data_IF_892333849300
#
_entry.id   IF_892333849300
#
_cell.length_a   1.000
_cell.length_b   1.000
_cell.length_c   1.000
_cell.angle_alpha   90.00
_cell.angle_beta   90.00
_cell.angle_gamma   90.00
#
_symmetry.space_group_name_H-M   'P 1'
#
loop_
_entity.id
_entity.type
_entity.pdbx_description
1 polymer ?
#
# COMPACT_ATOMS: atom_id res chain seq x y z
N UNK A 1 9.91 9.09 -20.98
CA UNK A 1 10.70 7.99 -20.26
C UNK A 1 12.33 8.44 -19.94
N UNK A 2 12.24 7.56 -18.79
CA UNK A 2 13.63 8.29 -17.91
C UNK A 2 14.76 7.30 -18.79
N UNK A 3 15.97 8.08 -18.51
CA UNK A 3 17.14 7.51 -19.22
C UNK A 3 17.54 6.31 -18.56
N UNK A 4 16.98 6.08 -17.71
CA UNK A 4 17.35 5.00 -16.77
C UNK A 4 16.86 3.63 -17.26
N UNK A 5 15.16 4.41 -17.74
CA UNK A 5 14.68 2.89 -18.16
C UNK A 5 14.61 2.45 -19.56
N UNK A 6 15.49 3.14 -20.36
CA UNK A 6 15.61 3.30 -21.72
C UNK A 6 16.79 2.20 -21.75
N UNK A 7 18.29 2.67 -20.75
CA UNK A 7 19.34 1.76 -20.39
C UNK A 7 19.28 0.11 -19.57
N UNK A 8 17.82 0.54 -18.71
CA UNK A 8 17.37 -1.13 -18.38
C UNK A 8 17.32 -1.89 -19.86
N UNK A 9 16.28 -1.10 -20.31
CA UNK A 9 15.20 -2.28 -21.53
C UNK A 9 16.71 -2.59 -22.59
N UNK A 10 17.55 -1.37 -22.78
CA UNK A 10 18.84 -2.12 -23.63
C UNK A 10 19.76 -3.05 -23.05
N UNK A 11 19.87 -3.09 -21.78
CA UNK A 11 20.58 -4.53 -20.93
C UNK A 11 19.46 -5.60 -20.69
N UNK A 12 18.52 -5.14 -20.66
CA UNK A 12 17.35 -6.61 -20.81
C UNK A 12 17.35 -7.12 -22.17
N UNK A 13 17.53 -6.25 -23.13
CA UNK A 13 17.55 -6.75 -24.66
C UNK A 13 18.76 -7.76 -24.94
N UNK A 14 19.77 -7.64 -24.37
CA UNK A 14 21.12 -7.99 -24.40
C UNK A 14 21.35 -8.88 -23.64
N UNK A 15 21.13 -9.33 -22.35
CA UNK A 15 20.58 -10.68 -21.61
C UNK A 15 20.08 -11.39 -22.61
N UNK A 16 19.74 -12.65 -23.24
CA UNK A 16 19.10 -13.30 -24.18
C UNK A 16 17.77 -13.65 -23.23
N UNK A 17 16.57 -13.08 -23.73
CA UNK A 17 15.09 -13.60 -23.01
C UNK A 17 15.27 -15.01 -24.10
N UNK A 18 15.91 -15.81 -23.11
CA UNK A 18 15.86 -17.54 -23.43
C UNK A 18 14.11 -17.42 -22.61
N UNK A 19 13.53 -17.50 -23.42
CA UNK A 19 12.46 -18.27 -23.89
C UNK A 19 11.42 -18.73 -24.08
N UNK A 20 10.90 -19.38 -24.54
CA UNK A 20 9.45 -19.93 -25.56
C UNK A 20 8.96 -19.31 -24.03
N UNK A 21 6.99 -18.64 -24.63
CA UNK A 21 6.15 -18.85 -23.83
C UNK A 21 5.71 -19.62 -23.07
N UNK A 22 5.56 -19.82 -21.63
CA UNK A 22 5.45 -21.12 -20.79
C UNK A 22 3.90 -21.63 -21.22
N UNK A 23 3.18 -21.07 -22.03
CA UNK A 23 1.84 -21.53 -21.92
C UNK A 23 1.82 -22.41 -23.50
N UNK A 24 2.44 -21.75 -24.46
CA UNK A 24 2.61 -22.03 -25.74
C UNK A 24 3.22 -22.06 -26.65
N UNK A 25 4.67 -22.01 -26.13
CA UNK A 25 6.04 -21.82 -26.49
C UNK A 25 5.93 -21.05 -27.59
N UNK A 26 5.27 -20.10 -27.87
CA UNK A 26 5.96 -19.37 -28.98
C UNK A 26 6.33 -18.38 -28.01
N UNK A 27 6.70 -17.21 -28.89
CA UNK A 27 8.10 -15.90 -28.82
C UNK A 27 7.40 -15.17 -27.80
N UNK A 28 7.99 -15.01 -27.02
CA UNK A 28 7.79 -13.62 -25.72
C UNK A 28 8.64 -12.46 -26.36
N UNK A 29 7.88 -11.03 -26.01
CA UNK A 29 8.64 -10.28 -26.19
C UNK A 29 8.41 -9.31 -25.46
N UNK A 30 9.40 -8.08 -24.89
CA UNK A 30 8.89 -6.89 -24.08
C UNK A 30 7.86 -6.09 -25.04
N UNK A 31 6.99 -5.43 -24.30
CA UNK A 31 5.96 -5.10 -24.52
C UNK A 31 6.02 -3.52 -23.77
N UNK A 32 4.91 -2.18 -23.49
CA UNK A 32 5.27 -1.19 -22.82
C UNK A 32 3.62 -0.70 -22.89
N UNK A 33 3.25 -0.67 -21.65
CA UNK A 33 1.46 -0.69 -21.24
C UNK A 33 1.24 0.93 -20.11
N UNK A 34 0.00 0.92 -19.97
CA UNK A 34 -0.13 2.26 -18.89
C UNK A 34 0.58 2.33 -17.78
N UNK A 35 0.61 0.80 -17.38
CA UNK A 35 1.80 0.70 -15.98
C UNK A 35 3.41 -0.07 -16.22
N UNK A 36 3.78 0.77 -17.65
CA UNK A 36 5.17 0.12 -17.42
C UNK A 36 5.41 -0.94 -18.42
N UNK A 37 6.66 -1.43 -18.68
CA UNK A 37 7.37 -2.66 -19.59
C UNK A 37 6.74 -3.82 -18.77
N UNK A 38 6.31 -4.49 -19.69
CA UNK A 38 5.72 -6.05 -20.11
C UNK A 38 6.42 -6.95 -20.22
N UNK A 39 6.55 -8.34 -20.02
CA UNK A 39 7.09 -9.75 -20.87
C UNK A 39 5.72 -9.88 -21.28
N UNK A 40 5.40 -10.31 -22.78
CA UNK A 40 4.39 -10.86 -22.94
C UNK A 40 4.19 -11.56 -24.14
N UNK A 41 3.48 -12.90 -24.67
CA UNK A 41 2.95 -13.74 -25.41
C UNK A 41 2.66 -12.74 -27.26
N UNK A 42 3.08 -12.95 -28.02
CA UNK A 42 2.41 -12.41 -29.53
C UNK A 42 1.09 -13.14 -29.25
N UNK A 43 1.28 -14.49 -29.19
CA UNK A 43 0.21 -15.42 -29.29
C UNK A 43 -0.66 -15.81 -28.45
N UNK A 44 -1.23 -15.67 -27.45
CA UNK A 44 -1.86 -15.59 -26.09
C UNK A 44 -1.88 -14.67 -24.68
N UNK A 45 -2.96 -14.66 -23.66
CA UNK A 45 -2.64 -13.55 -22.94
C UNK A 45 -1.92 -13.35 -21.58
N UNK A 46 -0.66 -14.74 -22.30
CA UNK A 46 0.09 -14.42 -20.98
C UNK A 46 0.96 -13.46 -20.87
N UNK A 47 1.13 -12.32 -19.79
CA UNK A 47 1.84 -11.44 -19.65
C UNK A 47 2.30 -11.29 -18.23
N UNK A 48 3.49 -10.85 -18.01
CA UNK A 48 4.60 -10.74 -16.75
C UNK A 48 5.24 -9.27 -16.48
N UNK A 49 4.74 -8.56 -15.35
CA UNK A 49 5.98 -7.34 -14.98
C UNK A 49 7.32 -7.59 -15.53
N UNK A 50 8.25 -6.81 -16.21
CA UNK A 50 9.64 -6.99 -16.33
C UNK A 50 10.41 -6.79 -15.37
N UNK A 51 11.18 -8.12 -15.02
CA UNK A 51 11.85 -8.82 -14.07
C UNK A 51 12.06 -7.76 -12.94
N UNK A 52 11.42 -7.91 -11.85
CA UNK A 52 12.07 -7.79 -10.23
C UNK A 52 13.42 -8.46 -10.44
N UNK A 53 14.41 -7.79 -9.92
CA UNK A 53 15.94 -8.12 -10.04
C UNK A 53 16.06 -9.12 -8.93
N UNK A 54 14.90 -9.93 -8.05
CA UNK A 54 14.70 -10.93 -6.95
C UNK A 54 14.57 -12.37 -7.61
N UNK A 55 13.45 -12.19 -8.93
CA UNK A 55 12.55 -13.34 -9.01
C UNK A 55 12.98 -13.78 -10.47
N UNK A 56 13.57 -15.06 -10.24
CA UNK A 56 13.58 -16.15 -11.47
C UNK A 56 12.84 -16.20 -12.54
N UNK A 57 13.36 -16.84 -14.25
CA UNK A 57 12.41 -17.01 -14.99
C UNK A 57 11.27 -18.08 -14.68
N UNK A 58 12.28 -19.13 -14.48
CA UNK A 58 11.37 -20.78 -14.24
C UNK A 58 10.58 -20.06 -13.20
N UNK A 59 10.65 -19.28 -12.15
CA UNK A 59 9.84 -19.00 -10.96
C UNK A 59 8.44 -18.31 -11.89
N UNK A 60 8.80 -17.64 -12.69
CA UNK A 60 7.85 -17.17 -13.61
C UNK A 60 6.35 -17.43 -14.51
N UNK A 61 7.06 -18.62 -14.87
CA UNK A 61 6.69 -19.83 -15.85
C UNK A 61 5.67 -20.60 -14.68
N UNK A 62 5.72 -20.91 -13.82
CA UNK A 62 5.26 -21.95 -12.65
C UNK A 62 3.92 -20.81 -12.30
N UNK A 63 3.70 -19.40 -12.36
CA UNK A 63 2.48 -18.80 -12.14
C UNK A 63 1.97 -18.24 -13.37
N UNK A 64 0.23 -17.77 -12.87
CA UNK A 64 -0.03 -18.23 -11.52
C UNK A 64 -0.18 -19.98 -10.57
N UNK A 65 0.27 -20.16 -9.96
CA UNK A 65 0.78 -21.39 -9.24
C UNK A 65 -1.50 -22.10 -8.31
N UNK A 66 -1.65 -22.82 -9.03
CA UNK A 66 -2.90 -23.38 -7.72
C UNK A 66 -2.49 -23.77 -6.90
N UNK A 67 -2.84 -23.57 -5.51
CA UNK A 67 -2.85 -24.05 -4.28
C UNK A 67 -3.58 -24.33 -3.69
N UNK A 68 -5.06 -25.07 -4.51
CA UNK A 68 -6.51 -25.40 -4.06
C UNK A 68 -7.67 -24.52 -3.90
N UNK A 69 -7.97 -24.98 -3.20
CA UNK A 69 -9.45 -24.21 -2.68
C UNK A 69 -9.47 -23.70 -1.55
N UNK A 70 -9.66 -22.36 -0.95
CA UNK A 70 -9.81 -22.37 0.46
C UNK A 70 -11.25 -23.12 1.30
N UNK A 71 -11.01 -23.44 2.52
CA UNK A 71 -11.44 -24.58 3.25
C UNK A 71 -13.20 -23.74 3.53
N UNK A 72 -13.49 -22.76 3.79
CA UNK A 72 -14.32 -21.79 4.01
C UNK A 72 -15.08 -21.63 2.98
N UNK A 73 -14.70 -20.51 2.00
CA UNK A 73 -15.66 -20.28 1.31
C UNK A 73 -15.68 -20.91 -0.42
N UNK A 74 -14.64 -22.17 -0.65
CA UNK A 74 -14.46 -23.11 -1.50
C UNK A 74 -13.70 -22.02 -2.84
N UNK A 75 -13.21 -20.98 -2.49
CA UNK A 75 -12.74 -20.06 -3.97
C UNK A 75 -10.96 -20.58 -4.00
N UNK A 76 -11.09 -20.32 -5.14
CA UNK A 76 -9.47 -20.46 -5.46
C UNK A 76 -8.40 -19.86 -4.69
N UNK A 77 -7.44 -20.79 -4.42
CA UNK A 77 -6.03 -20.07 -4.08
C UNK A 77 -4.88 -20.04 -4.57
N UNK A 78 -4.23 -18.70 -4.60
CA UNK A 78 -3.34 -18.71 -6.21
C UNK A 78 -1.65 -18.22 -5.73
N UNK A 79 -1.02 -18.60 -5.70
CA UNK A 79 0.86 -17.69 -5.63
C UNK A 79 0.40 -16.78 -7.06
N UNK A 80 0.85 -15.97 -7.12
CA UNK A 80 1.17 -14.98 -8.37
C UNK A 80 2.54 -13.76 -8.30
N UNK A 81 2.67 -13.07 -8.98
CA UNK A 81 3.28 -11.95 -9.31
C UNK A 81 1.99 -10.71 -9.71
N UNK A 82 1.92 -10.16 -8.58
CA UNK A 82 1.33 -8.33 -8.51
C UNK A 82 2.41 -7.63 -8.87
N UNK A 83 1.68 -6.56 -9.60
CA UNK A 83 2.34 -5.42 -9.36
C UNK A 83 2.82 -4.26 -8.14
N UNK A 84 2.73 -5.25 -7.19
CA UNK A 84 3.06 -5.21 -5.84
C UNK A 84 3.72 -5.64 -5.59
N UNK A 85 4.53 -6.91 -6.38
CA UNK A 85 5.62 -8.21 -5.92
C UNK A 85 4.59 -9.37 -5.77
N UNK A 86 5.68 -10.06 -5.28
CA UNK A 86 5.09 -11.68 -4.98
C UNK A 86 3.46 -11.15 -4.04
N UNK A 87 2.62 -12.20 -4.52
CA UNK A 87 1.34 -11.94 -3.82
C UNK A 87 0.41 -13.68 -3.94
N UNK A 88 -0.19 -13.59 -2.57
CA UNK A 88 -1.22 -14.58 -2.79
C UNK A 88 -2.78 -14.33 -2.62
N UNK A 89 -3.06 -14.74 -3.55
CA UNK A 89 -4.19 -14.39 -3.78
C UNK A 89 -5.96 -15.18 -3.94
N UNK A 90 -7.15 -14.62 -3.50
CA UNK A 90 -8.04 -15.52 -3.39
C UNK A 90 -9.35 -14.46 -3.45
N UNK A 91 -10.76 -15.10 -4.15
CA UNK A 91 -11.76 -14.06 -4.59
C UNK A 91 -12.38 -13.86 -3.25
N UNK A 92 -12.67 -12.75 -2.61
CA UNK A 92 -13.68 -12.85 -1.85
C UNK A 92 -15.29 -10.85 -2.37
N UNK A 93 -16.16 -11.95 -2.04
CA UNK A 93 -17.37 -10.73 -2.90
C UNK A 93 -16.92 -10.58 -4.48
N UNK A 94 -16.42 -11.69 -5.44
CA UNK A 94 -16.19 -11.00 -6.57
C UNK A 94 -14.91 -10.49 -6.90
N UNK A 95 -14.40 -10.00 -5.31
CA UNK A 95 -12.86 -9.01 -5.31
C UNK A 95 -11.66 -9.85 -5.26
N UNK A 96 -10.75 -9.76 -5.86
CA UNK A 96 -9.36 -10.21 -5.36
C UNK A 96 -8.79 -9.40 -4.03
N UNK A 97 -8.93 -10.51 -2.81
CA UNK A 97 -7.83 -10.17 -2.03
C UNK A 97 -6.23 -10.43 -2.13
N UNK A 98 -5.74 -9.61 -1.35
CA UNK A 98 -4.31 -9.96 -1.80
C UNK A 98 -3.64 -10.95 0.01
N UNK A 99 -2.35 -11.49 0.10
CA UNK A 99 -1.70 -11.48 1.00
C UNK A 99 -0.38 -11.47 0.32
N UNK A 100 0.48 -10.61 1.12
CA UNK A 100 1.85 -10.63 0.69
C UNK A 100 2.77 -11.40 1.75
N UNK A 101 3.76 -12.13 0.98
CA UNK A 101 4.23 -13.34 1.92
C UNK A 101 5.58 -12.32 1.88
N UNK A 102 6.73 -12.87 3.37
CA UNK A 102 7.44 -12.25 3.70
C UNK A 102 8.80 -12.14 2.74
N UNK A 103 9.67 -11.42 3.03
CA UNK A 103 10.89 -10.90 2.17
C UNK A 103 11.57 -12.47 1.70
N UNK A 104 11.52 -13.07 2.86
CA UNK A 104 12.68 -14.54 2.38
C UNK A 104 11.83 -15.57 2.28
N UNK A 105 10.78 -15.71 1.78
CA UNK A 105 9.68 -16.58 1.46
C UNK A 105 9.98 -17.10 -0.24
N UNK A 106 9.86 -18.29 -0.30
CA UNK A 106 10.04 -18.22 -1.87
C UNK A 106 8.49 -18.58 -2.29
N UNK A 107 8.08 -17.85 -3.13
CA UNK A 107 6.74 -17.90 -3.47
C UNK A 107 5.92 -19.67 -4.28
N UNK A 108 6.90 -19.95 -4.58
CA UNK A 108 6.58 -21.38 -4.89
C UNK A 108 6.50 -22.62 -4.24
N UNK A 109 7.22 -22.46 -3.04
CA UNK A 109 7.21 -23.37 -1.66
C UNK A 109 6.21 -22.84 -0.72
N UNK A 110 5.19 -21.92 -1.13
CA UNK A 110 3.99 -21.36 -0.03
C UNK A 110 2.67 -22.36 -0.32
N UNK A 111 2.59 -23.30 0.52
CA UNK A 111 1.08 -24.33 0.52
C UNK A 111 0.52 -23.28 0.93
N UNK A 112 -0.77 -24.33 0.90
CA UNK A 112 -2.00 -23.09 1.23
C UNK A 112 -2.36 -23.55 2.68
N UNK A 113 -2.01 -23.56 3.43
CA UNK A 113 -2.32 -23.33 4.82
C UNK A 113 -1.32 -21.54 4.83
N UNK A 114 -0.14 -21.77 4.62
CA UNK A 114 0.83 -20.49 4.97
C UNK A 114 0.04 -19.32 3.75
N UNK A 115 -0.57 -19.83 2.82
CA UNK A 115 -1.09 -18.90 1.68
C UNK A 115 -2.43 -17.88 2.20
N UNK A 116 -3.41 -19.17 2.92
CA UNK A 116 -4.37 -18.24 4.24
C UNK A 116 -4.01 -17.65 5.26
N UNK A 117 -3.45 -18.45 5.77
CA UNK A 117 -2.46 -17.21 6.80
C UNK A 117 -2.11 -15.85 6.55
N UNK A 118 -1.13 -15.77 5.30
CA UNK A 118 -1.20 -14.58 4.48
C UNK A 118 -2.13 -13.69 3.89
N UNK A 119 -3.29 -14.32 3.51
CA UNK A 119 -4.46 -13.72 3.46
C UNK A 119 -5.17 -13.18 4.45
N UNK A 120 -5.36 -13.78 5.77
CA UNK A 120 -5.87 -13.51 6.69
C UNK A 120 -5.06 -12.24 7.58
N UNK A 121 -3.90 -12.53 7.81
CA UNK A 121 -3.05 -11.26 8.25
C UNK A 121 -2.85 -10.71 7.25
N UNK A 122 -3.25 -10.09 6.19
CA UNK A 122 -3.02 -9.43 5.22
C UNK A 122 -4.75 -8.54 5.57
N UNK A 123 -5.73 -9.34 5.96
CA UNK A 123 -7.06 -8.64 5.51
C UNK A 123 -7.90 -8.76 7.10
N UNK A 124 -7.00 -8.97 8.11
CA UNK A 124 -7.23 -8.79 8.91
C UNK A 124 -7.24 -7.34 9.70
N UNK A 125 -8.26 -7.00 10.12
CA UNK A 125 -8.81 -5.43 10.72
C UNK A 125 -8.76 -5.52 12.16
N UNK A 126 -7.15 -5.46 12.77
CA UNK A 126 -6.08 -5.25 14.03
C UNK A 126 -6.69 -3.74 14.19
N UNK A 127 -8.18 -3.77 14.80
CA UNK A 127 -8.37 -2.59 15.78
C UNK A 127 -7.69 -2.36 16.86
N UNK A 128 -6.83 -1.23 16.98
CA UNK A 128 -5.71 -0.72 17.68
C UNK A 128 -6.84 0.24 19.06
N UNK A 129 -7.85 0.92 18.94
CA UNK A 129 -9.00 1.36 19.44
C UNK A 129 -9.74 2.16 19.03
N UNK A 130 -11.07 2.77 19.25
CA UNK A 130 -12.27 3.63 18.17
C UNK A 130 -12.21 5.01 19.32
N UNK A 131 -11.43 6.16 18.17
CA UNK A 131 -11.63 7.12 18.43
C UNK A 131 -12.67 7.89 19.24
N UNK A 132 -12.54 8.12 20.62
CA UNK A 132 -13.95 8.67 21.03
C UNK A 132 -14.53 9.73 20.11
N UNK A 133 -14.40 10.86 19.82
CA UNK A 133 -14.79 11.79 19.15
C UNK A 133 -15.71 11.59 17.53
N UNK A 134 -15.06 10.96 17.11
CA UNK A 134 -15.39 10.73 15.83
C UNK A 134 -16.22 9.28 15.55
N UNK A 135 -15.88 8.42 16.66
CA UNK A 135 -16.26 7.05 16.81
C UNK A 135 -15.40 6.24 15.73
N UNK A 136 -14.66 6.60 14.61
CA UNK A 136 -14.01 5.66 13.63
C UNK A 136 -12.63 4.91 14.51
N UNK A 137 -12.69 3.70 13.90
CA UNK A 137 -11.46 3.00 14.17
C UNK A 137 -10.43 3.16 13.99
N UNK A 138 -9.44 2.96 14.50
CA UNK A 138 -8.09 3.10 14.50
C UNK A 138 -7.06 1.70 14.18
N UNK A 139 -6.96 1.21 12.91
CA UNK A 139 -6.54 0.06 12.78
C UNK A 139 -5.26 -0.44 12.09
N UNK A 140 -4.84 -1.35 12.57
CA UNK A 140 -3.26 -1.47 11.97
C UNK A 140 -3.67 -2.88 10.52
N UNK A 141 -3.42 -2.56 9.48
CA UNK A 141 -3.13 -3.17 8.23
C UNK A 141 -1.77 -3.61 8.15
N UNK A 142 -2.05 -4.58 7.17
CA UNK A 142 -0.56 -5.12 6.16
C UNK A 142 -1.21 -4.80 4.57
N UNK A 143 0.32 -3.91 3.91
CA UNK A 143 0.57 -3.51 2.85
C UNK A 143 1.15 -3.99 1.95
N UNK A 144 1.59 -3.13 0.34
CA UNK A 144 2.71 -3.82 -0.10
C UNK A 144 3.96 -3.39 0.20
N UNK A 145 4.23 -2.24 1.09
CA UNK A 145 5.34 -1.36 1.54
C UNK A 145 5.34 -1.95 3.37
N UNK A 146 4.67 -3.37 4.01
CA UNK A 146 5.11 -3.09 5.04
C UNK A 146 3.89 -2.84 5.79
N UNK A 147 3.44 -3.04 7.32
CA UNK A 147 2.62 -3.08 8.31
C UNK A 147 2.62 -1.45 8.38
N UNK A 148 0.84 -0.88 8.24
CA UNK A 148 0.78 0.62 8.72
C UNK A 148 -0.59 0.53 9.87
N UNK A 149 0.05 1.43 9.94
CA UNK A 149 -1.32 2.34 10.79
C UNK A 149 -2.40 3.26 9.99
N UNK A 150 -3.99 3.11 9.91
CA UNK A 150 -4.81 3.80 9.10
C UNK A 150 -5.83 4.37 10.07
N UNK A 151 -6.38 5.36 10.07
CA UNK A 151 -7.40 6.17 10.77
C UNK A 151 -7.68 6.86 9.67
N UNK A 152 -9.45 6.91 9.02
CA UNK A 152 -10.17 7.87 8.25
C UNK A 152 -9.28 8.19 6.70
N UNK A 153 -8.33 7.54 6.36
CA UNK A 153 -7.53 8.13 5.03
C UNK A 153 -5.95 8.03 5.54
N UNK A 154 -5.89 8.33 6.80
CA UNK A 154 -4.76 8.54 7.41
C UNK A 154 -4.18 7.60 7.87
N UNK A 155 -2.63 7.80 7.07
CA UNK A 155 -1.76 6.64 7.18
C UNK A 155 -0.54 6.60 7.50
N UNK A 156 0.35 5.65 8.31
CA UNK A 156 1.35 5.64 9.13
C UNK A 156 2.15 4.62 8.94
N UNK A 157 3.02 4.46 8.22
CA UNK A 157 3.76 2.92 7.97
C UNK A 157 4.62 2.68 9.11
N UNK A 158 4.52 1.64 9.55
CA UNK A 158 5.53 1.26 10.68
C UNK A 158 7.12 1.28 10.21
N UNK A 159 7.57 0.53 9.03
CA UNK A 159 8.70 0.78 8.22
C UNK A 159 8.76 1.51 7.28
N UNK A 160 10.20 2.56 7.03
CA UNK A 160 9.91 2.99 5.46
C UNK A 160 11.41 2.86 5.00
N UNK A 161 11.92 1.96 4.23
CA UNK A 161 12.92 2.00 3.42
C UNK A 161 13.72 1.66 4.50
N UNK A 162 13.30 0.49 5.43
CA UNK A 162 13.93 -0.56 6.42
C UNK A 162 14.29 0.19 7.88
N UNK A 163 13.42 1.36 7.87
CA UNK A 163 13.41 2.44 9.11
C UNK A 163 12.47 2.40 9.70
N UNK A 164 12.40 1.92 11.13
CA UNK A 164 11.20 1.60 12.26
C UNK A 164 10.84 3.22 11.96
N UNK A 165 9.89 4.03 11.55
CA UNK A 165 9.04 5.13 11.54
C UNK A 165 7.88 5.30 12.80
N UNK A 166 7.87 4.48 12.98
CA UNK A 166 6.46 4.23 13.98
C UNK A 166 6.47 2.83 14.92
N UNK A 167 5.95 2.33 15.82
CA UNK A 167 6.01 1.06 16.52
C UNK A 167 4.31 1.24 17.03
N UNK A 168 3.95 0.24 16.55
CA UNK A 168 2.24 0.21 16.83
C UNK A 168 2.28 -0.24 18.47
N UNK A 169 3.45 -2.12 18.69
CA UNK A 169 3.59 -2.45 20.07
C UNK A 169 4.25 -1.43 21.13
N UNK A 170 4.72 -0.32 21.42
CA UNK A 170 4.90 0.62 22.04
C UNK A 170 4.15 1.74 22.89
N UNK A 171 2.89 1.32 22.40
CA UNK A 171 1.57 2.44 22.66
C UNK A 171 0.62 1.34 23.74
N UNK A 172 0.18 1.68 24.91
CA UNK A 172 -1.02 1.22 25.45
C UNK A 172 -2.23 1.89 25.29
N UNK A 173 -2.78 1.00 24.00
CA UNK A 173 -4.17 1.88 23.27
C UNK A 173 -5.43 2.14 24.34
N UNK A 174 -5.35 1.51 25.26
CA UNK A 174 -6.27 1.73 26.61
C UNK A 174 -6.47 3.46 27.33
N UNK A 175 -5.01 3.87 27.01
CA UNK A 175 -4.70 5.53 27.90
C UNK A 175 -5.03 6.49 26.80
N UNK A 176 -5.00 7.18 26.92
CA UNK A 176 -5.81 8.44 26.25
C UNK A 176 -4.73 9.17 25.28
N UNK A 177 -3.44 9.04 26.40
CA UNK A 177 -2.19 10.05 25.94
C UNK A 177 -1.58 9.15 25.12
N UNK A 178 -2.04 7.37 24.84
CA UNK A 178 -0.78 6.83 23.91
C UNK A 178 -2.02 7.24 22.62
N UNK A 179 -2.97 7.12 22.75
CA UNK A 179 -4.17 7.13 21.89
C UNK A 179 -3.94 8.77 20.62
N UNK A 180 -3.92 9.82 21.89
CA UNK A 180 -3.48 10.87 20.98
C UNK A 180 -1.64 10.97 20.53
N UNK A 181 -0.88 10.16 21.10
CA UNK A 181 0.27 10.25 20.07
C UNK A 181 0.41 9.59 18.62
N UNK A 182 -0.78 8.70 18.92
CA UNK A 182 -0.92 7.94 17.75
C UNK A 182 -1.72 8.48 16.83
N UNK A 183 -2.69 9.54 17.09
CA UNK A 183 -3.16 10.75 15.92
C UNK A 183 -2.75 11.17 15.72
N UNK A 184 -1.35 12.04 16.93
CA UNK A 184 -0.37 12.62 15.84
C UNK A 184 0.57 12.19 15.31
N UNK A 185 0.97 11.12 15.38
CA UNK A 185 2.31 10.42 14.54
C UNK A 185 1.23 10.36 12.99
N UNK A 186 0.02 9.89 13.10
CA UNK A 186 -0.85 10.19 11.91
C UNK A 186 -1.03 11.69 10.89
N UNK A 187 -0.60 12.35 11.68
CA UNK A 187 -0.40 14.13 11.60
C UNK A 187 -2.66 14.59 11.80
N UNK A 188 -2.80 14.20 12.03
CA UNK A 188 -4.00 14.36 12.73
C UNK A 188 -3.87 16.09 13.55
N UNK A 189 -4.45 16.94 13.49
CA UNK A 189 -4.61 18.17 14.19
C UNK A 189 -5.55 18.72 15.06
N UNK A 190 -6.74 17.77 14.84
CA UNK A 190 -8.29 17.99 15.19
C UNK A 190 -9.37 17.48 14.82
N UNK A 191 -10.41 17.67 15.22
CA UNK A 191 -11.78 17.09 14.75
C UNK A 191 -12.77 18.71 14.85
N UNK A 192 -13.44 18.99 13.54
CA UNK A 192 -14.57 19.54 13.73
C UNK A 192 -16.19 19.11 14.34
N UNK A 193 -16.30 20.32 15.08
CA UNK A 193 -17.06 20.51 16.46
C UNK A 193 -18.03 19.37 16.49
N UNK A 194 -18.93 19.65 15.27
CA UNK A 194 -20.67 19.49 14.67
C UNK A 194 -20.54 18.22 14.20
N UNK A 195 -19.77 17.69 12.73
CA UNK A 195 -19.94 16.59 12.27
C UNK A 195 -18.65 15.41 13.14
N UNK A 196 -18.08 15.86 13.56
CA UNK A 196 -16.59 15.23 14.23
C UNK A 196 -15.71 14.62 13.55
N UNK A 197 -15.93 15.49 12.05
CA UNK A 197 -14.72 14.75 11.33
C UNK A 197 -13.22 15.07 11.70
N UNK A 198 -12.38 14.32 11.49
CA UNK A 198 -10.92 14.61 11.80
C UNK A 198 -10.23 15.59 10.80
N UNK A 199 -9.50 16.41 11.13
CA UNK A 199 -9.03 17.03 10.54
C UNK A 199 -7.61 17.08 10.58
N UNK A 200 -6.48 17.16 9.11
CA UNK A 200 -5.29 16.32 9.21
C UNK A 200 -4.22 16.37 8.07
N UNK A 201 -3.05 16.38 8.15
CA UNK A 201 -1.80 16.67 7.11
C UNK A 201 -1.84 15.17 6.47
N UNK A 202 -2.31 15.38 5.43
CA UNK A 202 -2.06 14.45 4.15
C UNK A 202 -1.20 14.32 2.85
N UNK A 203 -0.36 13.07 2.82
CA UNK A 203 1.22 13.30 1.65
C UNK A 203 0.50 12.78 0.97
N UNK A 204 0.46 12.92 -0.15
CA UNK A 204 -0.60 12.83 -1.49
C UNK A 204 0.89 13.00 -2.68
N UNK A 205 0.97 11.77 -3.34
CA UNK A 205 2.05 11.87 -4.59
C UNK A 205 1.26 12.50 -6.01
N UNK A 206 2.27 13.31 -6.70
CA UNK A 206 2.19 13.76 -7.26
C UNK A 206 2.26 13.34 -8.55
N UNK A 207 1.18 12.77 -9.50
CA UNK A 207 1.78 11.94 -10.19
C UNK A 207 2.34 10.87 -10.63
N UNK A 208 2.87 10.59 -11.62
CA UNK A 208 4.05 9.05 -11.70
C UNK A 208 5.50 9.57 -11.28
N UNK A 209 5.71 10.68 -11.33
CA UNK A 209 7.28 10.62 -10.40
C UNK A 209 7.01 10.57 -8.65
N UNK A 210 8.39 9.88 -8.23
CA UNK A 210 8.79 10.07 -6.80
C UNK A 210 8.31 11.84 -5.78
N UNK A 211 7.19 12.22 -6.32
CA UNK A 211 7.04 14.20 -5.92
C UNK A 211 6.09 13.82 -5.19
N UNK A 212 6.21 14.30 -3.65
CA UNK A 212 5.08 14.24 -2.58
C UNK A 212 4.93 15.37 -2.47
N UNK A 213 3.27 15.92 -2.13
CA UNK A 213 3.18 17.25 -1.54
C UNK A 213 1.85 16.88 -0.41
N UNK A 214 2.06 18.07 0.56
CA UNK A 214 1.23 17.78 2.23
C UNK A 214 0.01 19.17 1.34
N UNK A 215 -1.38 17.95 2.06
CA UNK A 215 -2.04 18.86 1.35
C UNK A 215 -2.84 18.22 3.51
N UNK A 216 -4.17 19.54 3.49
CA UNK A 216 -4.49 19.60 4.61
C UNK A 216 -5.86 18.64 4.13
N UNK A 217 -6.60 18.03 4.53
CA UNK A 217 -7.51 16.67 4.64
C UNK A 217 -8.85 16.96 5.67
N UNK A 218 -10.04 17.42 4.86
CA UNK A 218 -11.07 17.35 6.00
C UNK A 218 -12.34 16.69 5.55
N UNK A 219 -12.50 15.49 5.84
CA UNK A 219 -13.69 14.05 5.05
C UNK A 219 -12.62 13.88 3.72
N UNK A 220 -13.78 14.41 2.99
CA UNK A 220 -12.68 13.77 1.35
C UNK A 220 -12.37 14.71 0.51
N UNK A 221 -12.36 16.23 1.76
CA UNK A 221 -11.70 17.42 0.70
C UNK A 221 -10.06 17.14 0.97
N UNK A 222 -9.71 17.88 0.34
CA UNK A 222 -8.43 18.29 0.17
C UNK A 222 -7.95 19.34 -0.22
N UNK A 223 -7.15 20.16 1.01
CA UNK A 223 -6.96 21.67 0.57
C UNK A 223 -5.11 21.80 0.22
N UNK A 224 -4.63 22.74 -0.20
CA UNK A 224 -3.38 23.31 -0.21
C UNK A 224 -2.47 23.37 0.98
N UNK A 225 -1.61 22.66 1.46
CA UNK A 225 -0.93 23.04 2.80
C UNK A 225 0.39 23.61 2.41
N UNK A 226 1.07 24.89 2.96
CA UNK A 226 2.09 25.50 2.17
C UNK A 226 3.40 24.43 3.07
N UNK A 227 4.56 24.44 1.88
CA UNK A 227 5.34 23.93 2.14
C UNK A 227 6.47 24.32 3.26
N UNK A 228 6.48 25.31 3.88
CA UNK A 228 6.86 25.87 5.11
C UNK A 228 6.10 25.44 6.18
N UNK A 229 5.15 25.06 6.26
CA UNK A 229 3.74 24.78 7.52
C UNK A 229 4.55 24.38 8.66
N UNK A 230 5.33 23.29 8.12
CA UNK A 230 5.96 22.93 10.15
C UNK A 230 7.09 24.11 10.51
N UNK A 231 7.45 25.21 9.82
CA UNK A 231 8.71 26.04 10.60
C UNK A 231 7.84 27.22 10.99
N UNK A 232 6.63 26.93 10.67
CA UNK A 232 5.74 28.17 11.28
C UNK A 232 5.03 27.91 13.46
N UNK A 233 4.97 28.58 14.12
CA UNK A 233 4.56 28.53 14.99
C UNK A 233 3.23 27.60 14.78
N UNK A 234 2.59 27.24 16.23
CA UNK A 234 1.35 26.57 16.30
C UNK A 234 0.20 27.60 16.37
N UNK A 235 0.17 28.59 16.60
CA UNK A 235 -1.04 29.40 16.21
C UNK A 235 -1.15 29.63 14.73
N UNK A 236 -0.19 30.28 14.03
CA UNK A 236 0.44 30.51 12.75
C UNK A 236 -0.70 28.82 11.67
N UNK A 237 -0.08 28.14 12.51
CA UNK A 237 -0.55 26.96 11.78
C UNK A 237 -1.87 26.29 11.65
N UNK A 238 -2.18 26.92 13.09
CA UNK A 238 -3.72 26.52 13.45
C UNK A 238 -4.47 27.78 12.22
N UNK A 239 -4.53 28.42 12.11
CA UNK A 239 -4.82 29.97 11.62
C UNK A 239 -4.63 29.61 10.00
N UNK A 240 -3.78 28.97 9.44
CA UNK A 240 -3.49 28.45 8.36
C UNK A 240 -4.46 27.60 8.18
N UNK A 241 -4.97 26.46 8.85
CA UNK A 241 -5.52 25.24 8.68
C UNK A 241 -6.96 25.94 8.76
N UNK A 242 -7.65 26.88 9.68
CA UNK A 242 -9.05 27.00 9.95
C UNK A 242 -9.20 28.29 8.51
N UNK A 243 -8.10 28.90 7.65
CA UNK A 243 -8.66 29.56 6.97
C UNK A 243 -8.59 28.89 5.41
N UNK A 244 -7.51 28.02 5.19
CA UNK A 244 -8.04 26.65 4.14
C UNK A 244 -9.10 26.14 3.98
N UNK A 245 -9.80 25.60 5.20
CA UNK A 245 -11.22 24.62 5.18
C UNK A 245 -12.24 25.11 5.49
N UNK A 246 -11.84 26.15 6.72
CA UNK A 246 -13.24 27.40 6.91
C UNK A 246 -14.29 26.31 7.65
N UNK A 247 -14.04 25.74 8.41
CA UNK A 247 -14.57 24.83 8.94
C UNK A 247 -15.60 25.72 10.04
N UNK A 248 -16.75 25.17 11.02
CA UNK A 248 -17.81 25.68 11.79
C UNK A 248 -17.10 26.20 12.90
N UNK A 249 -16.12 25.35 13.64
CA UNK A 249 -15.19 25.55 14.79
C UNK A 249 -14.36 24.01 14.62
N UNK A 250 -13.14 24.17 15.14
CA UNK A 250 -11.76 23.46 15.38
C UNK A 250 -11.80 22.85 16.63
N UNK A 251 -11.72 21.56 17.09
CA UNK A 251 -10.84 20.90 18.76
C UNK A 251 -9.43 20.16 18.00
N UNK A 252 -8.51 21.73 18.04
CA UNK A 252 -6.97 20.77 18.16
C UNK A 252 -6.57 19.94 18.97
N UNK A 253 -5.97 18.89 18.59
CA UNK A 253 -5.38 17.74 19.58
C UNK A 253 -4.29 19.16 20.21
N UNK A 254 -4.05 18.51 21.75
CA UNK A 254 -3.30 19.24 22.44
C UNK A 254 -2.17 18.45 22.75
#
# INVERSE_FOLDING_TARGET
MSKSDIELFQKMIRMRLLDSCPKCSNEISIKHGRWGFFVGCGECQWTKPVFEKSIKFETYAQLPKDLGAHPDTGEPVYADISINGPCIWTLKEDKKIFGTPDEDEDILEIGLNRALELIDRSNKENILFIEPNSGIPVTLKNGRFGEYTEFNGFNKATKLKGRVTYDPDAFNYQDEGDQIKVLKALRILGFEEESKIPIGIKIKKLGKAFKFKKVFKFGEDEFECPDNYYKLDENEQRELVIAAIKPNKIFFLE
#
